data_IF_385035572372
#
_entry.id   IF_385035572372
#
_cell.length_a   1.000
_cell.length_b   1.000
_cell.length_c   1.000
_cell.angle_alpha   90.00
_cell.angle_beta   90.00
_cell.angle_gamma   90.00
#
_symmetry.space_group_name_H-M   'P 1'
#
loop_
_entity.id
_entity.type
_entity.pdbx_description
1 polymer ?
#
# COMPACT_ATOMS: atom_id res chain seq x y z
N UNK A 1 -6.26 -17.37 -6.59
CA UNK A 1 -7.55 -15.97 -7.69
C UNK A 1 -6.94 -15.91 -8.75
N UNK A 2 -5.52 -15.38 -8.95
CA UNK A 2 -4.95 -15.22 -10.69
C UNK A 2 -4.19 -16.28 -11.14
N UNK A 3 -4.25 -17.56 -10.90
CA UNK A 3 -3.66 -18.77 -11.60
C UNK A 3 -4.47 -18.57 -12.72
N UNK A 4 -3.75 -19.33 -14.23
CA UNK A 4 -1.77 -19.66 -14.43
C UNK A 4 -1.01 -18.09 -14.13
N UNK A 5 -1.85 -17.18 -14.05
CA UNK A 5 -0.95 -15.76 -14.50
C UNK A 5 0.67 -15.72 -13.18
N UNK A 6 0.26 -16.32 -12.09
CA UNK A 6 0.44 -16.10 -10.70
C UNK A 6 1.46 -17.54 -10.08
N UNK A 7 1.68 -18.88 -11.15
CA UNK A 7 1.90 -19.74 -11.08
C UNK A 7 3.76 -19.81 -11.10
N UNK A 8 4.25 -19.01 -11.68
CA UNK A 8 5.67 -18.50 -12.01
C UNK A 8 5.76 -17.08 -11.23
N UNK A 9 5.30 -16.37 -11.48
CA UNK A 9 5.30 -15.12 -11.00
C UNK A 9 4.71 -14.65 -9.94
N UNK A 10 5.37 -13.61 -9.01
CA UNK A 10 4.45 -13.01 -7.93
C UNK A 10 3.13 -12.28 -8.16
N UNK A 11 2.12 -11.77 -7.63
CA UNK A 11 1.27 -11.01 -8.32
C UNK A 11 1.70 -9.49 -8.36
N UNK A 12 2.43 -9.15 -7.19
CA UNK A 12 3.05 -7.85 -7.17
C UNK A 12 3.85 -7.70 -8.61
N UNK A 13 4.60 -8.47 -9.21
CA UNK A 13 5.00 -8.12 -10.71
C UNK A 13 3.84 -8.14 -11.49
N UNK A 14 3.05 -8.56 -11.55
CA UNK A 14 1.99 -8.29 -12.88
C UNK A 14 1.85 -7.09 -13.24
N UNK A 15 1.79 -6.88 -14.59
CA UNK A 15 1.20 -5.66 -14.61
C UNK A 15 0.84 -5.46 -14.82
N UNK A 16 0.50 -3.57 -14.18
CA UNK A 16 -0.65 -2.96 -14.33
C UNK A 16 -0.60 -1.86 -15.11
N UNK A 17 -1.62 -1.63 -16.23
CA UNK A 17 -1.12 -0.99 -17.34
C UNK A 17 0.09 -0.83 -17.62
N UNK A 18 1.26 0.25 -17.82
CA UNK A 18 2.98 0.51 -18.22
C UNK A 18 3.97 0.00 -16.99
N UNK A 19 2.86 -0.17 -15.95
CA UNK A 19 4.60 -1.02 -14.83
C UNK A 19 4.15 -2.21 -14.00
N UNK A 20 4.64 -2.43 -12.66
CA UNK A 20 4.55 -4.04 -11.97
C UNK A 20 3.64 -2.87 -11.03
N UNK A 21 2.66 -4.05 -10.28
CA UNK A 21 2.09 -4.01 -9.36
C UNK A 21 2.81 -3.27 -8.43
N UNK A 22 3.82 -3.44 -7.98
CA UNK A 22 4.15 -3.10 -6.44
C UNK A 22 4.84 -1.61 -6.10
N UNK A 23 4.59 -0.95 -7.94
CA UNK A 23 4.79 0.16 -7.71
C UNK A 23 3.74 1.21 -7.09
N UNK A 24 2.42 0.85 -7.14
CA UNK A 24 1.79 1.39 -6.79
C UNK A 24 1.87 1.76 -5.09
N UNK A 25 1.74 0.68 -4.37
CA UNK A 25 2.01 0.94 -3.09
C UNK A 25 3.20 1.34 -2.55
N UNK A 26 4.10 1.21 -3.62
CA UNK A 26 5.57 1.84 -2.95
C UNK A 26 5.55 3.50 -3.61
N UNK A 27 5.13 3.84 -4.51
CA UNK A 27 4.66 5.29 -4.59
C UNK A 27 3.57 6.08 -3.43
N UNK A 28 2.59 5.23 -3.25
CA UNK A 28 1.61 5.67 -1.63
C UNK A 28 2.66 5.76 -0.32
N UNK A 29 3.27 5.01 -0.27
CA UNK A 29 4.61 5.40 0.88
C UNK A 29 5.01 6.30 0.60
N UNK A 30 5.57 6.70 -0.77
CA UNK A 30 6.77 7.89 -0.84
C UNK A 30 5.65 8.92 -1.13
N UNK A 31 4.50 9.46 -1.31
CA UNK A 31 3.18 10.17 -0.84
C UNK A 31 3.14 10.17 0.33
N UNK A 32 3.04 9.75 1.02
CA UNK A 32 3.48 9.64 2.83
C UNK A 32 4.61 10.28 3.33
N UNK A 33 5.13 9.98 2.24
CA UNK A 33 7.05 10.69 2.86
C UNK A 33 7.61 9.86 3.87
N UNK A 34 7.29 8.71 3.38
CA UNK A 34 8.39 7.36 4.40
C UNK A 34 9.48 7.17 3.03
N UNK A 35 10.33 7.12 3.82
CA UNK A 35 11.76 6.59 2.84
C UNK A 35 12.01 5.38 3.43
N UNK A 36 12.40 4.99 4.49
CA UNK A 36 12.24 3.59 4.98
C UNK A 36 11.43 2.33 4.71
N UNK A 37 11.37 1.08 4.13
CA UNK A 37 10.86 0.19 3.85
C UNK A 37 11.34 -0.96 3.86
N UNK A 38 10.32 -1.79 4.76
CA UNK A 38 10.62 -3.55 4.58
C UNK A 38 10.04 -3.92 4.05
N UNK A 39 10.23 -4.99 2.30
CA UNK A 39 9.36 -5.77 1.58
C UNK A 39 9.49 -6.83 2.49
N UNK A 40 8.28 -7.52 3.07
CA UNK A 40 8.03 -8.92 3.33
C UNK A 40 7.73 -9.53 2.18
N UNK A 41 8.15 -10.70 1.85
CA UNK A 41 7.56 -11.47 0.62
C UNK A 41 7.96 -13.15 0.73
N UNK A 42 7.66 -14.17 -0.04
CA UNK A 42 7.64 -15.64 -0.15
C UNK A 42 9.19 -15.34 -0.32
N UNK A 43 10.34 -16.45 0.21
CA UNK A 43 11.17 -16.90 -0.56
C UNK A 43 11.71 -17.17 -2.47
N UNK A 44 10.76 -17.67 -2.66
CA UNK A 44 10.23 -18.03 -4.04
C UNK A 44 10.15 -16.26 -4.81
N UNK A 45 9.53 -15.14 -4.16
CA UNK A 45 9.44 -14.03 -4.87
C UNK A 45 10.02 -12.73 -4.96
N UNK A 46 10.84 -13.00 -3.46
CA UNK A 46 12.01 -11.78 -3.08
C UNK A 46 12.95 -11.53 -3.88
N UNK A 47 13.28 -12.58 -4.43
CA UNK A 47 14.60 -12.13 -5.13
C UNK A 47 14.57 -11.51 -6.86
N UNK A 48 13.06 -11.59 -7.00
CA UNK A 48 12.44 -11.09 -8.19
C UNK A 48 12.43 -9.46 -8.05
N UNK A 49 11.91 -9.32 -6.72
CA UNK A 49 10.92 -7.92 -6.34
C UNK A 49 12.67 -6.90 -5.86
N UNK A 50 13.58 -7.34 -5.29
CA UNK A 50 14.79 -7.28 -5.03
C UNK A 50 15.82 -6.68 -6.46
N UNK A 51 15.54 -7.79 -7.45
CA UNK A 51 16.33 -7.47 -8.66
C UNK A 51 15.41 -6.25 -9.11
N UNK A 52 14.35 -6.04 -8.98
CA UNK A 52 13.45 -4.79 -9.84
C UNK A 52 13.74 -3.56 -9.19
N UNK A 53 13.76 -3.56 -7.66
CA UNK A 53 13.65 -2.54 -6.99
C UNK A 53 15.03 -1.79 -6.45
N UNK A 54 16.08 -2.64 -6.22
CA UNK A 54 17.23 -2.86 -5.85
C UNK A 54 17.48 -2.52 -4.16
N UNK A 55 18.27 -2.18 -3.47
CA UNK A 55 18.31 -1.03 -2.22
C UNK A 55 17.73 -0.06 -2.16
N UNK A 56 17.01 0.89 -2.95
CA UNK A 56 15.79 1.90 -3.11
C UNK A 56 16.88 3.35 -3.38
N UNK A 57 18.16 3.45 -3.04
CA UNK A 57 19.36 4.28 -3.46
C UNK A 57 19.17 5.10 -4.65
N UNK A 58 18.83 4.46 -5.86
CA UNK A 58 18.43 5.00 -7.18
C UNK A 58 16.92 6.17 -6.64
N UNK A 59 16.10 5.93 -5.94
CA UNK A 59 14.78 6.76 -5.52
C UNK A 59 15.19 7.21 -4.01
N UNK A 60 16.17 7.37 -4.13
CA UNK A 60 16.55 9.13 -2.39
C UNK A 60 15.66 7.51 -1.60
N UNK A 61 15.16 6.47 -1.04
CA UNK A 61 14.72 5.44 -0.58
C UNK A 61 15.75 4.76 -0.12
N UNK A 62 15.45 3.84 1.49
CA UNK A 62 16.09 3.12 1.65
C UNK A 62 15.31 1.55 1.33
N UNK A 63 15.91 0.38 1.16
CA UNK A 63 14.96 -0.38 0.73
C UNK A 63 15.31 -2.01 1.29
N UNK A 64 14.73 -2.76 2.64
CA UNK A 64 14.92 -3.50 3.06
C UNK A 64 13.85 -5.28 2.65
N UNK A 65 14.82 -6.25 2.78
CA UNK A 65 13.66 -7.01 2.52
C UNK A 65 14.07 -8.49 3.47
N UNK A 66 12.49 -9.05 3.75
CA UNK A 66 12.93 -10.11 4.81
C UNK A 66 11.66 -11.19 4.13
N UNK A 67 12.26 -12.62 4.63
CA UNK A 67 11.39 -13.57 3.82
C UNK A 67 9.94 -13.91 4.73
N UNK A 68 9.16 -13.64 4.28
CA UNK A 68 7.48 -14.87 5.31
C UNK A 68 7.80 -16.51 4.99
N UNK A 69 8.19 -17.37 5.48
CA UNK A 69 8.33 -18.70 4.72
C UNK A 69 6.89 -19.39 4.58
N UNK A 70 6.01 -18.59 5.35
CA UNK A 70 4.06 -19.95 5.34
C UNK A 70 3.65 -18.43 5.56
N UNK A 71 2.07 -18.50 4.63
CA UNK A 71 1.29 -17.70 4.71
C UNK A 71 0.69 -17.58 5.96
N UNK A 72 0.87 -17.22 7.07
CA UNK A 72 0.37 -17.21 8.12
C UNK A 72 -0.52 -16.08 8.57
N UNK A 73 -0.93 -15.33 7.67
CA UNK A 73 -1.34 -14.12 7.80
C UNK A 73 -0.98 -12.95 7.93
N UNK A 74 -1.36 -11.60 7.75
CA UNK A 74 -1.08 -10.23 7.65
C UNK A 74 -0.56 -9.67 8.55
N UNK A 75 -0.94 -10.04 9.72
CA UNK A 75 -0.17 -9.79 11.07
C UNK A 75 1.01 -10.46 11.34
N UNK A 76 1.57 -11.20 10.70
CA UNK A 76 2.23 -11.48 10.96
C UNK A 76 3.46 -10.70 10.94
N UNK A 77 3.62 -9.91 9.95
CA UNK A 77 4.62 -9.50 9.28
C UNK A 77 5.33 -8.38 10.77
N UNK A 78 4.47 -8.09 11.43
CA UNK A 78 5.11 -7.68 12.38
C UNK A 78 5.68 -7.78 13.65
N UNK A 79 5.66 -9.42 13.62
CA UNK A 79 6.39 -10.29 14.21
C UNK A 79 7.99 -10.50 13.48
N UNK A 80 8.29 -10.46 11.82
CA UNK A 80 9.23 -10.49 10.97
C UNK A 80 9.88 -9.38 11.20
N UNK A 81 9.20 -8.57 11.58
CA UNK A 81 9.42 -6.66 11.59
C UNK A 81 10.29 -6.45 12.74
N UNK A 82 10.17 -7.19 13.51
CA UNK A 82 10.40 -6.81 14.86
C UNK A 82 11.45 -5.97 15.10
N UNK A 83 13.03 -6.70 14.75
CA UNK A 83 14.15 -5.73 14.74
C UNK A 83 14.25 -4.42 13.80
N UNK A 84 13.03 -4.20 13.19
CA UNK A 84 12.72 -2.99 12.21
C UNK A 84 12.25 -1.90 12.46
N UNK A 85 11.46 -2.23 13.59
CA UNK A 85 10.20 -1.49 14.27
C UNK A 85 10.44 -0.72 15.35
N UNK A 86 11.28 0.88 15.07
CA UNK A 86 11.33 1.26 16.34
C UNK A 86 10.29 2.53 17.02
N UNK A 87 10.03 3.33 15.57
CA UNK A 87 8.97 3.83 15.41
C UNK A 87 7.41 3.86 15.03
N UNK A 88 6.52 4.34 15.34
CA UNK A 88 4.95 3.94 14.68
C UNK A 88 5.45 3.87 12.88
N UNK A 89 4.53 2.55 12.93
CA UNK A 89 4.69 1.78 11.24
C UNK A 89 3.41 2.15 10.01
N UNK A 90 3.80 1.83 9.24
CA UNK A 90 2.59 2.36 8.25
C UNK A 90 2.90 0.86 7.33
N UNK A 91 1.73 -0.14 7.29
CA UNK A 91 1.61 -1.41 6.44
C UNK A 91 0.64 -1.01 5.16
N UNK A 92 1.26 -1.19 4.24
CA UNK A 92 0.56 -1.38 2.68
C UNK A 92 0.74 -3.04 2.26
N UNK A 93 -0.51 -3.51 1.84
CA UNK A 93 -0.36 -4.19 1.10
C UNK A 93 0.51 -4.64 -0.21
N UNK A 94 0.92 -5.42 -0.57
CA UNK A 94 2.15 -4.97 -1.79
C UNK A 94 0.71 -4.93 -3.11
N UNK A 95 -0.26 -5.38 -3.33
CA UNK A 95 -1.15 -5.75 -4.51
C UNK A 95 -2.54 -4.43 -4.16
N UNK A 96 -2.31 -3.40 -3.52
CA UNK A 96 -3.61 -2.64 -3.06
C UNK A 96 -2.60 -0.98 -3.90
N UNK A 97 -4.10 -0.66 -4.80
CA UNK A 97 -3.48 0.44 -5.46
C UNK A 97 -4.39 1.86 -5.11
N UNK A 98 -3.96 2.31 -4.97
CA UNK A 98 -4.58 3.37 -4.09
C UNK A 98 -4.66 4.94 -5.02
N UNK A 99 -5.45 5.87 -5.37
CA UNK A 99 -5.52 7.32 -6.02
C UNK A 99 -6.16 7.27 -4.63
N UNK A 100 -5.43 8.34 -3.62
CA UNK A 100 -5.82 9.52 -2.63
C UNK A 100 -5.90 10.97 -2.91
N UNK A 101 -7.18 11.54 -2.59
CA UNK A 101 -7.40 12.95 -2.83
C UNK A 101 -7.14 13.85 -1.97
N UNK A 102 -7.97 13.89 -1.00
CA UNK A 102 -8.04 15.21 0.34
C UNK A 102 -7.61 14.21 1.38
N UNK A 103 -7.67 12.90 1.71
CA UNK A 103 -6.90 11.79 2.33
C UNK A 103 -5.81 12.08 2.81
N UNK A 104 -5.06 12.24 1.82
CA UNK A 104 -3.80 12.05 1.62
C UNK A 104 -2.49 12.93 2.34
N UNK A 105 -3.22 14.22 2.67
CA UNK A 105 -2.55 15.43 3.52
C UNK A 105 -3.10 14.82 5.04
N UNK A 106 -4.39 14.52 5.31
CA UNK A 106 -3.83 13.99 6.40
C UNK A 106 -3.88 13.07 7.31
N UNK A 107 -3.63 11.55 6.17
CA UNK A 107 -2.35 10.73 6.47
C UNK A 107 -1.01 11.04 6.30
N UNK A 108 -0.50 11.92 5.48
CA UNK A 108 0.98 12.71 5.43
C UNK A 108 1.19 13.30 7.21
N UNK A 109 0.19 14.11 7.76
CA UNK A 109 0.37 14.06 9.01
C UNK A 109 0.64 12.96 9.91
N UNK A 110 0.05 12.23 9.70
CA UNK A 110 0.15 11.18 10.99
C UNK A 110 1.86 10.49 10.70
N UNK A 111 2.08 10.29 9.58
CA UNK A 111 3.46 9.87 9.14
C UNK A 111 4.48 10.54 9.78
N UNK A 112 4.32 12.09 10.11
CA UNK A 112 5.09 13.07 10.87
C UNK A 112 4.64 13.18 12.49
N UNK A 113 4.24 12.51 12.57
CA UNK A 113 3.44 12.23 14.28
C UNK A 113 4.17 11.83 15.10
N UNK A 114 5.37 12.41 15.56
CA UNK A 114 6.75 11.24 17.06
C UNK A 114 5.37 10.35 17.66
N UNK A 115 3.99 10.69 17.88
CA UNK A 115 3.50 10.58 19.07
C UNK A 115 1.82 9.89 18.67
N UNK A 116 2.08 8.85 17.75
CA UNK A 116 0.50 7.82 17.57
C UNK A 116 0.81 7.04 18.27
N UNK A 117 -0.19 7.21 19.20
CA UNK A 117 -0.80 6.27 20.34
C UNK A 117 -2.54 6.15 19.97
N UNK A 118 -3.03 6.20 18.89
CA UNK A 118 -3.88 4.77 18.07
C UNK A 118 -3.71 4.23 16.82
N UNK A 119 -4.27 2.81 16.40
CA UNK A 119 -3.98 2.36 15.40
C UNK A 119 -5.24 3.63 14.44
N UNK A 120 -4.41 3.65 13.00
CA UNK A 120 -5.82 3.83 12.13
C UNK A 120 -5.79 3.01 11.03
N UNK A 121 -6.90 3.01 10.17
CA UNK A 121 -7.44 2.01 9.00
C UNK A 121 -8.18 3.07 8.30
N UNK A 122 -7.83 2.88 7.26
CA UNK A 122 -8.47 3.28 5.81
C UNK A 122 -9.79 2.75 5.61
N UNK A 123 -11.31 3.20 5.91
CA UNK A 123 -12.63 2.66 5.08
C UNK A 123 -13.00 2.60 3.76
N UNK A 124 -13.26 1.94 3.10
CA UNK A 124 -14.39 1.97 1.50
C UNK A 124 -15.14 1.72 1.46
N UNK A 125 -16.22 1.65 0.91
CA UNK A 125 -17.05 1.43 0.43
C UNK A 125 -17.34 0.55 -1.02
N UNK A 126 -17.50 -0.41 -0.52
CA UNK A 126 -17.57 -1.58 -2.01
C UNK A 126 -18.80 -2.36 -1.85
N UNK A 127 -18.98 -2.87 -3.47
CA UNK A 127 -20.22 -3.85 -3.91
C UNK A 127 -19.84 -5.64 -3.07
N UNK A 128 -18.74 -6.21 -2.45
CA UNK A 128 -18.75 -7.34 -2.20
C UNK A 128 -18.06 -7.44 -1.24
N UNK A 129 -18.16 -6.80 0.10
CA UNK A 129 -17.88 -6.57 1.07
C UNK A 129 -17.32 -7.84 2.15
N UNK A 130 -18.12 -8.98 1.89
CA UNK A 130 -17.72 -10.23 2.41
C UNK A 130 -16.25 -10.59 1.85
N UNK A 131 -15.57 -9.81 1.14
CA UNK A 131 -14.52 -10.76 0.82
C UNK A 131 -13.24 -9.78 2.07
N UNK A 132 -13.28 -9.05 2.57
CA UNK A 132 -12.53 -8.13 3.53
C UNK A 132 -13.15 -8.37 4.83
N UNK A 133 -12.38 -7.69 5.52
CA UNK A 133 -12.89 -6.86 6.97
C UNK A 133 -13.54 -6.20 6.96
N UNK A 134 -15.07 -6.31 7.58
CA UNK A 134 -15.80 -5.73 7.26
C UNK A 134 -16.29 -4.44 8.46
N UNK A 135 -16.25 -3.13 8.22
CA UNK A 135 -16.60 -2.18 9.66
C UNK A 135 -18.08 -1.68 9.60
N UNK A 136 -18.84 -1.78 10.85
CA UNK A 136 -19.88 -1.22 11.44
C UNK A 136 -19.54 0.21 11.91
N UNK A 137 -19.81 1.20 11.96
CA UNK A 137 -19.33 2.71 12.00
C UNK A 137 -21.07 3.01 13.00
N UNK A 138 -20.57 3.75 13.92
CA UNK A 138 -21.81 4.58 14.62
C UNK A 138 -21.96 5.89 13.75
N UNK A 139 -22.78 6.51 14.21
CA UNK A 139 -23.35 8.23 14.17
C UNK A 139 -22.32 8.96 13.45
N UNK A 140 -21.51 9.13 14.45
CA UNK A 140 -20.03 10.15 14.34
C UNK A 140 -19.25 9.29 13.25
N UNK A 141 -19.05 8.39 12.98
CA UNK A 141 -18.09 7.69 12.24
C UNK A 141 -17.11 7.00 12.61
N UNK A 142 -17.03 6.77 13.95
CA UNK A 142 -16.36 5.89 14.47
C UNK A 142 -16.29 4.38 14.66
N UNK A 143 -15.62 3.48 14.42
CA UNK A 143 -15.61 1.74 14.06
C UNK A 143 -16.16 1.21 15.37
N UNK A 144 -17.51 0.91 15.41
CA UNK A 144 -17.79 0.23 17.04
C UNK A 144 -17.62 -1.66 16.81
N UNK A 145 -17.67 -2.16 15.42
CA UNK A 145 -17.22 -3.18 15.00
C UNK A 145 -16.54 -3.67 13.93
N UNK A 146 -15.36 -4.41 13.78
CA UNK A 146 -15.18 -5.27 13.03
C UNK A 146 -14.76 -6.48 12.56
N UNK A 147 -15.31 -7.35 11.22
CA UNK A 147 -15.36 -8.52 11.22
C UNK A 147 -14.30 -8.84 9.66
N UNK A 148 -13.77 -9.78 10.01
CA UNK A 148 -13.03 -10.40 8.86
C UNK A 148 -13.90 -11.31 7.96
N UNK A 149 -13.90 -10.78 6.79
CA UNK A 149 -15.08 -12.03 5.81
C UNK A 149 -16.18 -12.45 6.07
N UNK A 150 -16.93 -11.73 7.24
CA UNK A 150 -18.39 -12.37 7.50
C UNK A 150 -19.44 -12.55 6.06
N UNK A 151 -19.53 -14.35 6.19
CA UNK A 151 -20.33 -14.38 5.72
C UNK A 151 -21.81 -13.59 5.16
N UNK A 152 -22.58 -13.09 5.83
CA UNK A 152 -23.74 -12.18 5.99
C UNK A 152 -22.78 -10.66 6.19
N UNK A 153 -22.45 -9.96 5.14
CA UNK A 153 -21.65 -8.47 5.39
C UNK A 153 -23.15 -7.92 6.72
N UNK A 154 -22.50 -6.13 7.12
CA UNK A 154 -23.66 -6.00 7.89
C UNK A 154 -23.69 -4.35 7.70
N UNK A 155 -22.46 -4.05 6.75
CA UNK A 155 -22.06 -3.17 6.38
C UNK A 155 -21.81 -2.97 5.01
N UNK A 156 -21.17 -2.20 4.06
CA UNK A 156 -20.63 -2.25 2.52
C UNK A 156 -19.14 -1.14 3.12
N UNK A 157 -18.59 -0.60 4.24
CA UNK A 157 -17.78 -0.40 4.39
C UNK A 157 -16.57 -1.51 4.76
N UNK A 158 -15.62 -1.68 4.09
CA UNK A 158 -14.69 -2.98 4.77
C UNK A 158 -13.28 -1.82 5.18
N UNK A 159 -12.26 -2.42 5.72
CA UNK A 159 -11.18 -1.73 5.44
C UNK A 159 -10.19 -2.24 4.37
N UNK A 160 -9.31 -1.25 3.94
CA UNK A 160 -8.45 -1.81 3.01
C UNK A 160 -6.97 -1.51 3.49
N UNK A 161 -6.15 -2.50 2.47
CA UNK A 161 -4.85 -2.81 2.82
C UNK A 161 -3.71 -1.76 3.27
N UNK A 162 -4.30 -0.25 3.85
CA UNK A 162 -3.17 0.44 4.31
C UNK A 162 -3.69 1.11 5.64
N UNK A 163 -2.78 0.48 6.77
CA UNK A 163 -2.64 0.87 8.26
C UNK A 163 -1.45 1.41 8.66
N UNK A 164 -2.33 2.21 9.76
CA UNK A 164 -1.05 3.06 10.73
C UNK A 164 -1.01 2.29 12.02
N UNK A 165 0.05 2.25 12.76
CA UNK A 165 0.20 1.37 13.98
C UNK A 165 1.08 2.26 14.96
N UNK A 166 1.09 2.53 16.23
CA UNK A 166 1.80 2.43 17.11
C UNK A 166 2.67 1.97 17.50
N UNK A 167 3.94 2.21 18.14
CA UNK A 167 5.03 1.03 18.46
C UNK A 167 4.53 0.07 19.31
N UNK A 168 3.53 -0.25 19.58
CA UNK A 168 2.90 -1.36 20.72
C UNK A 168 2.79 -2.50 19.52
N UNK A 169 2.29 -2.35 18.11
CA UNK A 169 1.95 -3.23 17.71
C UNK A 169 2.66 -4.85 17.44
N UNK A 170 3.94 -4.80 17.69
CA UNK A 170 4.56 -5.78 17.87
C UNK A 170 4.19 -6.67 18.84
N UNK A 171 3.58 -5.98 20.05
CA UNK A 171 3.51 -6.64 21.54
C UNK A 171 2.16 -6.80 21.44
N UNK A 172 0.88 -6.36 20.46
CA UNK A 172 -0.18 -6.92 20.24
C UNK A 172 -0.63 -8.23 19.53
N UNK A 173 0.43 -8.15 18.69
CA UNK A 173 0.13 -9.28 17.43
C UNK A 173 0.94 -10.00 18.02
N UNK A 174 2.21 -10.53 18.99
CA UNK A 174 1.97 -11.25 19.89
C UNK A 174 1.38 -11.95 20.75
N UNK A 175 0.21 -11.58 20.79
CA UNK A 175 -0.90 -11.60 21.75
C UNK A 175 -1.87 -12.47 20.78
N UNK A 176 -1.91 -12.17 19.69
CA UNK A 176 -2.90 -12.80 18.47
C UNK A 176 -2.73 -14.45 18.30
N UNK A 177 -3.94 -15.19 18.54
CA UNK A 177 -4.54 -16.25 17.96
C UNK A 177 -4.67 -16.46 16.55
N UNK A 178 -4.10 -18.03 15.60
CA UNK A 178 -4.44 -18.35 14.41
C UNK A 178 -6.09 -18.20 14.65
N UNK A 179 -6.45 -17.76 13.24
CA UNK A 179 -8.21 -17.96 13.05
C UNK A 179 -8.48 -19.62 12.91
N UNK A 180 -9.53 -19.55 12.62
CA UNK A 180 -10.47 -20.48 11.94
C UNK A 180 -9.14 -21.28 10.67
N UNK A 181 -8.72 -20.37 9.49
CA UNK A 181 -7.83 -20.28 8.64
C UNK A 181 -6.40 -20.69 9.04
N UNK A 182 -6.18 -20.98 10.02
CA UNK A 182 -4.81 -21.01 10.72
C UNK A 182 -3.56 -19.62 10.31
N UNK A 183 -4.26 -18.58 10.10
CA UNK A 183 -4.23 -16.74 9.94
C UNK A 183 -3.89 -16.04 11.01
N UNK A 184 -3.08 -15.21 11.44
CA UNK A 184 -2.76 -13.95 12.41
C UNK A 184 -3.57 -12.84 11.39
N UNK A 185 -4.50 -12.66 11.56
CA UNK A 185 -5.52 -11.39 10.69
C UNK A 185 -5.35 -10.64 11.36
N UNK A 186 -5.19 -9.54 10.13
CA UNK A 186 -4.81 -7.87 10.41
C UNK A 186 -6.37 -7.56 11.34
N UNK A 187 -7.32 -7.77 10.83
CA UNK A 187 -8.81 -7.51 11.36
C UNK A 187 -8.46 -7.79 13.02
N UNK A 188 -8.35 -9.10 13.68
CA UNK A 188 -8.16 -9.28 14.92
C UNK A 188 -7.14 -8.63 15.47
N UNK A 189 -6.03 -8.16 14.78
CA UNK A 189 -5.11 -6.86 15.48
C UNK A 189 -5.36 -5.74 15.45
N UNK A 190 -6.49 -5.43 14.66
CA UNK A 190 -7.17 -4.05 14.69
C UNK A 190 -8.46 -3.98 15.74
N UNK A 191 -9.00 -5.15 15.99
CA UNK A 191 -9.97 -5.55 17.62
C UNK A 191 -9.04 -5.31 18.62
N UNK A 192 -7.88 -5.96 18.94
CA UNK A 192 -7.20 -5.40 19.85
C UNK A 192 -7.25 -3.87 20.76
N UNK A 193 -6.83 -2.89 19.54
CA UNK A 193 -7.08 -1.77 19.22
C UNK A 193 -8.27 -0.84 19.59
N UNK A 194 -9.64 -1.69 18.83
CA UNK A 194 -10.76 -1.00 19.04
C UNK A 194 -11.17 -1.50 20.60
N UNK A 195 -11.05 -2.04 21.51
CA UNK A 195 -11.33 -2.78 22.17
C UNK A 195 -10.91 -1.99 23.52
N UNK A 196 -9.57 -1.52 23.22
CA UNK A 196 -8.97 -0.63 24.06
C UNK A 196 -9.50 0.65 23.59
N UNK A 197 -10.21 1.13 22.88
CA UNK A 197 -10.62 2.95 22.75
C UNK A 197 -9.48 3.31 21.62
N UNK A 198 -8.41 2.78 20.87
CA UNK A 198 -7.17 3.32 20.01
C UNK A 198 -7.20 2.30 18.70
N UNK A 199 -8.49 2.53 18.23
CA UNK A 199 -8.79 2.59 16.61
C UNK A 199 -9.35 3.63 16.36
N UNK A 200 -8.45 4.11 14.90
CA UNK A 200 -9.35 5.52 14.67
C UNK A 200 -9.58 4.40 12.66
N UNK A 201 -11.06 5.55 12.06
CA UNK A 201 -10.48 5.04 10.85
C UNK A 201 -10.99 6.25 9.94
N UNK A 202 -10.16 6.61 8.85
CA UNK A 202 -10.70 7.76 7.64
C UNK A 202 -11.32 6.70 6.75
N UNK A 203 -12.36 7.31 6.35
CA UNK A 203 -13.40 6.65 5.47
C UNK A 203 -12.64 7.44 3.97
N UNK A 204 -12.80 6.72 3.58
CA UNK A 204 -12.08 7.48 1.84
C UNK A 204 -13.60 8.31 1.17
N UNK A 205 -13.45 9.29 0.46
CA UNK A 205 -14.64 9.70 -0.14
C UNK A 205 -14.38 9.57 -1.51
N UNK A 206 -15.48 10.20 -2.06
CA UNK A 206 -15.81 9.62 -3.27
C UNK A 206 -15.13 10.24 -5.07
N UNK A 207 -13.58 10.48 -4.26
CA UNK A 207 -12.96 11.35 -4.84
C UNK A 207 -11.74 10.56 -5.39
N UNK A 208 -11.21 10.07 -4.20
CA UNK A 208 -10.57 8.52 -3.95
C UNK A 208 -10.65 7.00 -4.87
N UNK A 209 -9.51 6.63 -4.52
CA UNK A 209 -10.59 5.20 -5.21
C UNK A 209 -9.09 3.79 -4.65
N UNK A 210 -9.53 3.17 -4.76
CA UNK A 210 -9.16 1.74 -4.15
C UNK A 210 -9.48 0.57 -4.68
N UNK A 211 -8.29 -0.56 -5.59
CA UNK A 211 -8.54 -1.78 -5.80
C UNK A 211 -7.97 -2.46 -5.35
N UNK A 212 -8.02 -3.91 -4.71
CA UNK A 212 -7.58 -4.58 -4.59
C UNK A 212 -6.24 -5.59 -6.00
N UNK A 213 -6.72 -5.52 -6.93
CA UNK A 213 -6.23 -6.31 -8.37
C UNK A 213 -6.19 -7.90 -8.00
N UNK A 214 -7.28 -8.60 -7.42
CA UNK A 214 -7.20 -9.68 -6.86
C UNK A 214 -7.49 -10.77 -7.51
N UNK A 215 -8.56 -10.26 -8.39
CA UNK A 215 -8.97 -11.37 -9.51
C UNK A 215 -8.68 -10.94 -11.10
N UNK A 216 -9.05 -11.44 -12.01
CA UNK A 216 -8.67 -10.70 -13.71
C UNK A 216 -9.29 -9.25 -14.12
N UNK A 217 -10.70 -9.52 -13.17
CA UNK A 217 -11.44 -8.73 -13.51
C UNK A 217 -11.01 -7.47 -12.72
N UNK A 218 -10.98 -7.34 -11.81
CA UNK A 218 -10.06 -5.87 -11.04
C UNK A 218 -9.27 -5.63 -11.33
N UNK A 219 -8.09 -6.45 -11.89
CA UNK A 219 -6.80 -6.44 -12.78
C UNK A 219 -6.69 -5.79 -13.74
N UNK A 220 -7.55 -5.87 -14.84
CA UNK A 220 -7.98 -5.22 -16.12
C UNK A 220 -8.68 -4.13 -15.60
N UNK A 221 -9.25 -3.86 -14.71
CA UNK A 221 -10.23 -2.33 -14.16
C UNK A 221 -9.27 -1.73 -13.55
N UNK A 222 -8.25 -2.20 -12.73
CA UNK A 222 -7.24 -0.83 -12.14
C UNK A 222 -6.18 -1.09 -13.09
N UNK A 223 -5.68 -1.87 -14.82
CA UNK A 223 -4.95 -1.12 -15.64
C UNK A 223 -5.54 0.62 -16.47
N UNK A 224 -7.05 0.01 -16.57
CA UNK A 224 -7.96 1.08 -17.30
C UNK A 224 -8.30 2.18 -16.45
N UNK A 225 -8.50 2.35 -15.30
CA UNK A 225 -8.22 3.22 -14.09
C UNK A 225 -6.88 3.96 -14.23
N UNK A 226 -6.06 3.49 -14.40
CA UNK A 226 -4.31 3.93 -14.37
C UNK A 226 -4.13 4.91 -15.53
N UNK A 227 -4.88 3.76 -16.58
CA UNK A 227 -4.75 4.76 -17.86
C UNK A 227 -5.41 5.91 -17.73
N UNK A 228 -6.31 6.26 -17.85
CA UNK A 228 -7.02 7.29 -17.30
C UNK A 228 -6.62 8.30 -16.69
N UNK A 229 -5.99 8.00 -15.18
CA UNK A 229 -5.11 8.61 -14.10
C UNK A 229 -4.14 9.38 -14.78
N UNK A 230 -3.46 8.85 -15.35
CA UNK A 230 -2.49 9.35 -16.58
C UNK A 230 -2.94 10.57 -17.87
N UNK A 231 -3.94 9.76 -18.06
CA UNK A 231 -3.62 10.41 -19.45
C UNK A 231 -5.00 11.47 -19.34
N UNK A 232 -5.73 11.95 -18.29
CA UNK A 232 -6.71 12.96 -17.93
C UNK A 232 -6.05 13.81 -16.72
N UNK A 233 -6.00 13.25 -15.75
CA UNK A 233 -5.60 14.24 -14.91
C UNK A 233 -3.91 14.26 -14.66
N UNK A 234 -3.02 13.65 -15.22
CA UNK A 234 -1.36 13.38 -15.02
C UNK A 234 -0.82 13.41 -14.12
N UNK A 235 -1.69 12.77 -13.08
CA UNK A 235 -1.50 12.07 -12.09
C UNK A 235 -0.51 10.87 -11.75
N UNK A 236 0.80 11.25 -11.14
CA UNK A 236 2.12 10.28 -11.07
C UNK A 236 1.89 9.12 -10.26
N UNK A 237 0.33 8.05 -10.56
CA UNK A 237 0.50 7.26 -9.52
C UNK A 237 0.60 5.65 -10.05
N UNK A 238 1.95 5.38 -9.53
CA UNK A 238 2.77 4.30 -9.58
C UNK A 238 4.24 5.00 -10.29
N UNK A 239 4.45 6.22 -10.81
CA UNK A 239 5.46 6.78 -11.77
C UNK A 239 6.59 6.91 -10.32
N UNK A 240 7.28 5.93 -9.51
CA UNK A 240 8.25 6.15 -8.89
C UNK A 240 9.15 7.10 -8.68
N UNK A 241 9.97 6.68 -9.85
CA UNK A 241 11.03 7.95 -10.48
C UNK A 241 10.50 9.59 -10.08
N UNK A 242 8.92 9.70 -11.14
CA UNK A 242 9.02 10.73 -10.67
C UNK A 242 8.52 11.61 -9.04
N UNK A 243 8.09 10.42 -8.62
CA UNK A 243 7.32 11.10 -7.11
C UNK A 243 8.88 11.09 -6.29
N UNK A 244 9.87 10.27 -6.75
CA UNK A 244 11.07 11.11 -6.16
C UNK A 244 11.51 12.20 -6.11
N UNK A 245 11.56 12.57 -8.00
CA UNK A 245 12.02 13.70 -8.11
C UNK A 245 11.28 15.04 -7.58
N UNK A 246 9.48 14.60 -7.20
CA UNK A 246 8.82 15.82 -6.81
C UNK A 246 8.52 15.90 -5.27
N UNK A 247 9.02 14.49 -4.58
CA UNK A 247 9.26 14.66 -3.41
C UNK A 247 10.84 15.34 -2.41
N UNK A 248 11.71 15.84 -3.75
CA UNK A 248 12.74 16.24 -3.32
C UNK A 248 13.79 15.01 -3.13
N UNK A 249 13.71 13.81 -3.66
CA UNK A 249 13.87 12.57 -2.48
C UNK A 249 15.49 12.15 -3.72
N UNK A 250 15.15 12.74 -4.81
CA UNK A 250 16.18 12.77 -6.00
C UNK A 250 16.38 14.16 -6.54
N UNK A 251 17.27 14.34 -6.80
CA UNK A 251 17.44 16.06 -8.09
C UNK A 251 17.48 15.23 -9.26
N UNK A 252 17.36 16.47 -9.92
CA UNK A 252 16.88 16.61 -11.40
C UNK A 252 17.76 15.27 -12.31
N UNK A 253 19.22 15.80 -11.97
CA UNK A 253 20.74 15.08 -12.41
C UNK A 253 20.30 13.66 -12.28
N UNK A 254 20.00 13.19 -11.07
CA UNK A 254 19.76 12.06 -10.57
C UNK A 254 18.38 11.34 -11.38
N UNK A 255 17.60 12.19 -11.89
CA UNK A 255 16.54 11.91 -12.79
C UNK A 255 16.69 11.32 -13.73
N UNK A 256 17.57 12.19 -14.24
CA UNK A 256 18.46 12.35 -16.34
C UNK A 256 18.98 11.12 -16.06
N UNK A 257 19.93 10.58 -15.33
CA UNK A 257 20.42 9.60 -15.07
C UNK A 257 20.12 8.18 -14.72
N UNK A 258 18.39 8.30 -14.21
CA UNK A 258 17.70 6.95 -14.43
C UNK A 258 17.08 6.77 -15.57
N UNK A 259 16.92 7.81 -16.34
CA UNK A 259 15.70 7.98 -17.94
C UNK A 259 17.22 7.19 -18.65
N UNK A 260 18.13 8.20 -18.38
CA UNK A 260 19.75 7.70 -19.51
C UNK A 260 19.75 6.02 -19.80
N UNK A 261 19.58 5.31 -18.27
CA UNK A 261 19.84 3.85 -18.27
C UNK A 261 18.37 2.76 -18.96
N UNK A 262 17.36 3.94 -19.41
CA UNK A 262 16.59 3.48 -19.98
C UNK A 262 16.62 3.63 -21.58
N UNK A 263 16.48 2.47 -22.08
CA UNK A 263 16.46 2.59 -24.09
C UNK A 263 15.21 3.80 -24.34
N UNK A 264 15.66 4.07 -25.38
CA UNK A 264 14.87 5.56 -25.70
C UNK A 264 13.52 4.91 -26.96
N UNK A 265 12.61 5.68 -26.89
CA UNK A 265 11.47 5.21 -27.42
C UNK A 265 10.61 4.08 -26.49
N UNK A 266 10.81 3.94 -25.01
CA UNK A 266 9.95 3.12 -24.12
C UNK A 266 8.78 3.90 -23.87
N UNK A 267 7.56 3.95 -23.86
CA UNK A 267 6.54 4.75 -23.71
C UNK A 267 6.53 4.74 -21.74
N UNK A 268 7.01 3.98 -21.12
CA UNK A 268 7.01 4.62 -19.86
C UNK A 268 8.16 5.44 -19.27
N UNK A 269 9.28 5.67 -20.20
CA UNK A 269 9.96 6.50 -20.31
C UNK A 269 9.81 8.01 -20.50
N UNK A 270 8.72 7.62 -21.87
CA UNK A 270 8.40 9.17 -22.15
C UNK A 270 7.23 9.38 -21.45
N UNK A 271 6.57 8.52 -20.37
CA UNK A 271 5.47 8.90 -19.28
C UNK A 271 6.22 9.54 -18.24
N UNK A 272 7.45 9.03 -17.78
CA UNK A 272 8.15 9.72 -16.86
C UNK A 272 8.65 11.25 -17.20
N UNK A 273 9.31 11.63 -18.37
CA UNK A 273 9.44 12.78 -19.03
C UNK A 273 8.32 13.61 -19.03
N UNK A 274 7.23 13.76 -19.36
CA UNK A 274 6.31 14.64 -19.75
C UNK A 274 5.32 14.53 -18.49
N UNK A 275 5.33 13.46 -17.37
CA UNK A 275 5.24 13.67 -15.81
C UNK A 275 5.87 14.91 -15.13
N UNK A 276 7.27 14.94 -15.01
CA UNK A 276 8.13 15.79 -14.84
C UNK A 276 8.39 17.10 -15.07
N UNK A 277 7.93 17.19 -16.70
CA UNK A 277 7.86 18.29 -17.30
C UNK A 277 6.71 19.48 -16.46
N UNK A 278 5.54 18.74 -16.04
CA UNK A 278 4.93 19.67 -15.45
C UNK A 278 4.72 19.85 -14.16
N UNK A 279 5.16 19.16 -13.35
CA UNK A 279 6.14 19.84 -12.23
C UNK A 279 6.30 20.77 -12.10
N UNK A 280 7.61 20.96 -13.09
CA UNK A 280 8.45 22.17 -13.11
C UNK A 280 7.23 23.83 -13.44
N UNK A 281 6.25 23.27 -14.11
CA UNK A 281 4.86 24.63 -14.29
C UNK A 281 4.18 24.81 -13.30
N UNK A 282 4.49 24.01 -11.81
CA UNK A 282 3.15 24.70 -10.88
C UNK A 282 3.49 25.05 -9.73
N UNK A 283 5.06 25.32 -9.11
CA UNK A 283 5.69 25.81 -8.73
C UNK A 283 6.50 27.85 -9.18
#
# INVERSE_FOLDING_TARGET
RLSPMTDIVSKQLLPVYDKPMIYYPLSTLMDLGIREVLIISTMRDLPNIKMLLGDGSRLGMQLSYCVQEKPNGIAECFLIADDFIDEPVVLILGDNIFVLSDELSQLRHLTQSENIDKAQILLCSVKDPERFGVADCNEDGDVVRLIEKPKIPTSNLVSVGLYFYPLDVVEKTKKLMPSSRGELEITDLNNLYLKEGRLHAVQMNDKSRWLDAGTPDSLLESSVMIEQEYREHKNPVGYIEVLALRRGLINEEQFESILQKMKVGIPYREHLRSLAAISNMRD
#
